data_IF_533930453275
#
_entry.id   IF_533930453275
#
_cell.length_a   1.000
_cell.length_b   1.000
_cell.length_c   1.000
_cell.angle_alpha   90.00
_cell.angle_beta   90.00
_cell.angle_gamma   90.00
#
_symmetry.space_group_name_H-M   'P 1'
#
loop_
_entity.id
_entity.type
_entity.pdbx_description
1 polymer ?
#
# COMPACT_ATOMS: atom_id res chain seq x y z
N UNK A 1 -29.38 -5.60 -20.24
CA UNK A 1 -28.88 -5.39 -18.67
C UNK A 1 -28.64 -6.59 -18.18
N UNK A 2 -27.60 -7.19 -18.29
CA UNK A 2 -27.04 -8.47 -17.42
C UNK A 2 -26.52 -8.04 -16.54
N UNK A 3 -27.50 -8.71 -15.32
CA UNK A 3 -27.51 -8.51 -13.82
C UNK A 3 -27.00 -9.46 -13.89
N UNK A 4 -25.07 -9.68 -13.97
CA UNK A 4 -24.37 -10.73 -13.32
C UNK A 4 -24.84 -10.71 -11.95
N UNK A 5 -25.38 -11.49 -11.23
CA UNK A 5 -24.73 -11.29 -9.95
C UNK A 5 -22.80 -11.57 -9.75
N UNK A 6 -22.46 -10.48 -9.62
CA UNK A 6 -20.88 -10.63 -8.90
C UNK A 6 -21.18 -11.31 -7.25
N UNK A 7 -20.71 -12.24 -7.37
CA UNK A 7 -20.39 -13.16 -6.80
C UNK A 7 -20.09 -12.76 -5.23
N UNK A 8 -20.16 -13.10 -4.34
CA UNK A 8 -19.33 -12.25 -3.08
C UNK A 8 -17.53 -12.25 -3.14
N UNK A 9 -17.26 -13.64 -4.10
CA UNK A 9 -15.78 -13.05 -3.80
C UNK A 9 -15.13 -12.32 -4.85
N UNK A 10 -15.74 -11.85 -5.96
CA UNK A 10 -15.84 -10.85 -7.03
C UNK A 10 -15.77 -9.47 -6.76
N UNK A 11 -16.90 -9.36 -5.66
CA UNK A 11 -17.04 -8.14 -5.01
C UNK A 11 -15.55 -7.77 -3.92
N UNK A 12 -15.53 -8.94 -3.09
CA UNK A 12 -14.04 -8.91 -2.59
C UNK A 12 -12.94 -8.52 -3.14
N UNK A 13 -12.89 -9.09 -4.06
CA UNK A 13 -11.50 -8.90 -5.12
C UNK A 13 -11.45 -7.44 -5.50
N UNK A 14 -13.12 -6.76 -6.15
CA UNK A 14 -13.17 -5.40 -6.49
C UNK A 14 -12.33 -4.40 -5.55
N UNK A 15 -13.17 -4.52 -4.19
CA UNK A 15 -12.43 -4.07 -3.43
C UNK A 15 -11.53 -3.50 -2.92
N UNK A 16 -10.37 -5.24 -2.98
CA UNK A 16 -9.26 -5.47 -2.63
C UNK A 16 -8.34 -4.38 -3.68
N UNK A 17 -8.79 -4.22 -4.72
CA UNK A 17 -8.52 -3.84 -6.13
C UNK A 17 -8.00 -2.50 -5.99
N UNK A 18 -9.43 -1.72 -5.88
CA UNK A 18 -10.28 -0.06 -5.49
C UNK A 18 -9.26 0.04 -4.24
N UNK A 19 -8.78 -0.59 -3.28
CA UNK A 19 -7.64 -0.17 -2.45
C UNK A 19 -6.29 -0.40 -2.60
N UNK A 20 -6.09 -1.45 -3.45
CA UNK A 20 -4.44 -1.03 -4.11
C UNK A 20 -3.67 -0.19 -5.30
N UNK A 21 -4.85 0.61 -6.22
CA UNK A 21 -5.45 1.80 -6.98
C UNK A 21 -5.69 2.87 -6.08
N UNK A 22 -5.54 2.58 -4.56
CA UNK A 22 -5.57 4.40 -4.02
C UNK A 22 -3.93 4.81 -4.28
N UNK A 23 -4.15 6.08 -4.72
CA UNK A 23 -2.88 6.76 -4.72
C UNK A 23 -2.45 7.30 -3.45
N UNK A 24 -0.94 7.24 -3.55
CA UNK A 24 0.55 8.08 -2.46
C UNK A 24 -0.57 9.14 -2.27
N UNK A 25 -0.66 9.66 -2.28
CA UNK A 25 -1.31 11.13 -2.19
C UNK A 25 -2.57 11.21 -1.49
N UNK A 26 -3.31 9.84 -1.66
CA UNK A 26 -4.68 9.95 -0.40
C UNK A 26 -4.26 9.19 0.60
N UNK A 27 -3.05 8.60 0.94
CA UNK A 27 -2.68 8.32 1.73
C UNK A 27 -1.93 9.19 2.95
N UNK A 28 -2.38 10.33 3.02
CA UNK A 28 -2.09 11.53 3.97
C UNK A 28 -0.18 11.42 4.12
N UNK A 29 0.14 11.09 3.72
CA UNK A 29 1.51 11.11 3.68
C UNK A 29 2.24 11.99 3.77
N UNK A 30 3.50 12.73 4.34
CA UNK A 30 4.17 14.25 4.36
C UNK A 30 4.79 14.15 2.84
N UNK A 31 4.44 15.39 2.29
CA UNK A 31 5.02 15.89 1.20
C UNK A 31 6.49 15.29 0.75
N UNK A 32 7.40 15.37 1.73
CA UNK A 32 8.60 14.68 1.54
C UNK A 32 8.33 12.97 1.11
N UNK A 33 7.49 12.19 1.50
CA UNK A 33 7.22 10.96 1.86
C UNK A 33 6.74 10.56 -0.14
N UNK A 34 5.56 11.44 0.05
CA UNK A 34 5.16 11.85 -1.29
C UNK A 34 6.21 11.41 -2.88
N UNK A 35 7.00 12.47 -2.47
CA UNK A 35 8.07 13.36 -3.32
C UNK A 35 8.84 11.86 -3.94
N UNK A 36 9.71 11.35 -2.32
CA UNK A 36 10.32 10.76 -2.34
C UNK A 36 9.64 9.02 -3.16
N UNK A 37 8.58 9.10 -3.62
CA UNK A 37 7.99 7.80 -3.88
C UNK A 37 7.53 7.82 -4.88
N UNK A 38 7.41 9.37 -5.38
CA UNK A 38 6.77 9.66 -7.12
C UNK A 38 7.97 9.76 -8.04
N UNK A 39 9.06 10.01 -6.87
CA UNK A 39 10.49 10.21 -8.15
C UNK A 39 10.84 8.78 -8.36
N UNK A 40 10.72 7.72 -7.18
CA UNK A 40 11.23 6.29 -7.68
C UNK A 40 9.82 5.55 -8.25
N UNK A 41 8.87 6.37 -8.77
CA UNK A 41 8.15 6.04 -9.48
C UNK A 41 6.64 5.22 -9.14
N UNK A 42 6.39 5.59 -7.62
CA UNK A 42 5.44 5.00 -6.82
C UNK A 42 4.53 5.68 -6.80
N UNK A 43 3.53 5.81 -6.95
CA UNK A 43 2.24 6.59 -7.46
C UNK A 43 0.98 6.10 -6.80
N UNK A 44 0.52 4.63 -6.37
CA UNK A 44 -0.17 3.73 -5.68
C UNK A 44 0.25 3.08 -4.86
N UNK A 45 -0.62 2.60 -3.89
CA UNK A 45 -0.49 1.37 -3.24
C UNK A 45 -0.15 -0.13 -3.89
N UNK A 46 -0.55 -0.57 -4.88
CA UNK A 46 0.10 -1.57 -5.76
C UNK A 46 1.40 -1.56 -5.73
N UNK A 47 1.92 -0.19 -6.26
CA UNK A 47 3.09 0.08 -6.63
C UNK A 47 4.24 -0.19 -5.82
N UNK A 48 3.76 0.82 -4.49
CA UNK A 48 4.39 0.23 -2.69
C UNK A 48 4.76 -1.19 -2.56
N UNK A 49 3.58 -2.25 -2.54
CA UNK A 49 3.52 -3.11 -2.66
C UNK A 49 4.35 -4.23 -3.22
N UNK A 50 4.52 -4.01 -4.29
CA UNK A 50 5.39 -4.41 -5.47
C UNK A 50 6.81 -4.39 -5.04
N UNK A 51 7.29 -2.87 -4.97
CA UNK A 51 8.07 -2.33 -4.10
C UNK A 51 8.77 -2.82 -3.18
N UNK A 52 10.45 -3.62 -3.00
CA UNK A 52 10.43 -4.16 -1.86
C UNK A 52 11.56 -3.05 -1.08
N UNK A 53 11.01 -3.94 0.01
CA UNK A 53 11.66 -2.83 1.31
C UNK A 53 13.57 -1.95 1.50
N UNK A 54 14.12 -2.88 0.44
CA UNK A 54 15.37 -2.74 0.08
C UNK A 54 15.55 -2.17 -0.88
N UNK A 55 14.34 -1.89 -2.25
CA UNK A 55 14.47 -0.68 -2.76
C UNK A 55 14.05 0.62 -2.13
N UNK A 56 13.65 0.70 -1.33
CA UNK A 56 13.10 2.00 -0.22
C UNK A 56 14.01 2.14 0.74
N UNK A 57 14.78 1.73 1.49
CA UNK A 57 15.66 1.59 1.92
C UNK A 57 17.20 2.03 0.87
N UNK A 58 17.43 2.26 -0.10
CA UNK A 58 18.06 2.46 -1.20
C UNK A 58 17.92 3.91 -1.82
N UNK A 59 16.75 4.58 -1.38
CA UNK A 59 16.79 5.89 -2.15
C UNK A 59 17.09 7.53 -0.98
N UNK A 60 17.97 7.82 -1.70
CA UNK A 60 18.94 8.81 -1.11
C UNK A 60 17.65 9.90 -0.42
N UNK A 61 17.38 10.00 0.92
CA UNK A 61 16.36 10.79 1.32
C UNK A 61 15.18 9.94 2.06
N UNK A 62 15.32 8.42 1.63
CA UNK A 62 14.27 7.44 2.29
C UNK A 62 15.23 7.45 3.92
N UNK A 63 14.42 7.82 4.90
CA UNK A 63 14.80 7.94 6.24
C UNK A 63 13.76 7.22 7.34
N UNK A 64 13.79 6.64 8.51
CA UNK A 64 13.51 5.76 9.27
C UNK A 64 11.98 6.45 9.17
N UNK A 65 11.64 7.86 9.20
CA UNK A 65 10.92 8.51 9.53
C UNK A 65 9.47 8.18 7.94
N UNK A 66 10.22 8.45 7.10
CA UNK A 66 9.45 8.27 6.02
C UNK A 66 9.41 6.70 5.21
N UNK A 67 10.02 5.84 5.85
CA UNK A 67 9.64 4.35 5.88
C UNK A 67 8.36 4.20 7.09
N UNK A 68 8.68 4.67 7.94
CA UNK A 68 7.25 4.35 8.92
C UNK A 68 6.20 5.11 8.70
N UNK A 69 5.75 6.29 7.95
CA UNK A 69 4.79 6.83 7.48
C UNK A 69 4.13 5.77 6.49
N UNK A 70 5.09 5.62 5.51
CA UNK A 70 4.73 4.49 4.46
C UNK A 70 4.09 2.99 4.97
N UNK A 71 4.67 2.33 6.11
CA UNK A 71 4.46 1.60 6.46
C UNK A 71 3.24 1.29 7.60
N UNK A 72 2.46 2.93 7.86
CA UNK A 72 1.69 3.81 8.73
C UNK A 72 0.01 3.32 7.91
N UNK A 73 0.79 3.92 7.00
CA UNK A 73 -0.57 4.15 5.63
C UNK A 73 -0.78 2.77 5.23
N UNK A 74 0.11 1.56 5.36
CA UNK A 74 -0.06 0.03 4.23
C UNK A 74 -1.11 -0.76 5.19
N UNK A 75 -0.67 -0.38 7.23
CA UNK A 75 -1.55 -0.33 8.25
C UNK A 75 -2.81 0.11 7.96
N UNK A 76 -3.11 1.02 7.93
CA UNK A 76 -4.37 1.80 7.78
C UNK A 76 -5.31 1.39 6.51
N UNK A 77 -4.37 0.45 5.60
CA UNK A 77 -5.42 0.07 4.53
C UNK A 77 -4.83 -1.42 4.73
N UNK A 78 -4.79 -2.23 5.48
CA UNK A 78 -5.00 -3.60 6.02
C UNK A 78 -3.85 -4.33 5.52
N UNK A 79 -2.85 -3.82 4.89
CA UNK A 79 -1.65 -4.44 3.99
C UNK A 79 -0.66 -4.79 4.73
N UNK A 80 0.00 -5.72 4.84
CA UNK A 80 0.64 -6.38 5.64
C UNK A 80 2.32 -6.33 5.78
N UNK A 81 2.83 -5.83 6.73
CA UNK A 81 4.32 -5.70 6.47
C UNK A 81 4.94 -7.33 6.73
N UNK A 82 5.59 -7.42 5.64
CA UNK A 82 6.72 -8.83 6.08
C UNK A 82 7.70 -8.22 6.82
N UNK A 83 7.63 -8.56 7.80
CA UNK A 83 8.82 -8.66 8.61
C UNK A 83 8.80 -8.26 10.68
N UNK A 84 7.59 -8.28 11.03
CA UNK A 84 7.12 -8.31 12.20
C UNK A 84 6.73 -9.63 12.50
N UNK A 85 7.56 -9.89 13.41
CA UNK A 85 7.00 -12.05 13.61
C UNK A 85 6.21 -11.64 14.36
N UNK A 86 4.35 -13.02 14.35
CA UNK A 86 3.73 -12.92 15.63
C UNK A 86 2.27 -12.08 15.28
N UNK A 87 1.64 -12.45 14.83
CA UNK A 87 0.16 -12.36 14.80
C UNK A 87 -0.72 -11.19 14.15
N UNK A 88 -1.77 -11.23 13.45
CA UNK A 88 -2.83 -11.33 13.25
C UNK A 88 -3.33 -11.83 12.03
N UNK A 89 -4.35 -12.78 12.15
CA UNK A 89 -4.97 -13.70 10.87
C UNK A 89 -6.13 -12.59 11.28
N UNK A 90 -6.64 -11.98 10.92
CA UNK A 90 -7.56 -11.43 10.28
C UNK A 90 -7.62 -10.96 8.45
N UNK A 91 -8.80 -10.89 7.58
CA UNK A 91 -9.81 -11.71 7.97
C UNK A 91 -9.85 -12.08 6.23
N UNK A 92 -10.19 -13.55 6.28
CA UNK A 92 -10.87 -14.62 4.90
C UNK A 92 -12.59 -14.32 5.76
#
# INVERSE_FOLDING_TARGET
>A
MTRIPLSQAEERARLRSERLELSIAEMELSVRTTNCLEETGIFTVRDLLQASPKRLLGISNFGEKTLEEVYAALEKLEFYRPGRSAQNEVLC
#
